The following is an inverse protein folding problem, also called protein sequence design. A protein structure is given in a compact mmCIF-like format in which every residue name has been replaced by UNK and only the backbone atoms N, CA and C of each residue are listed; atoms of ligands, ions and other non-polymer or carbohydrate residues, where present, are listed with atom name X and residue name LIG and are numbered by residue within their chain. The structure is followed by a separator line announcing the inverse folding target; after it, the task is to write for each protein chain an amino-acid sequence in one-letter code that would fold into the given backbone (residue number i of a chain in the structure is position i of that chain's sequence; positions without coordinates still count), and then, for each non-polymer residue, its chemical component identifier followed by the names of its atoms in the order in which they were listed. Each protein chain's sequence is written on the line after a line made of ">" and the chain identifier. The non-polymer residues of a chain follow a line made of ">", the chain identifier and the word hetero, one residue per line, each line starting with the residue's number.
data_IF_292902341506
#
_entry.id   IF_292902341506
#
_cell.length_a   1.000
_cell.length_b   1.000
_cell.length_c   1.000
_cell.angle_alpha   90.00
_cell.angle_beta   90.00
_cell.angle_gamma   90.00
#
_symmetry.space_group_name_H-M   'P 1'
#
loop_
_entity.id
_entity.type
_entity.pdbx_description
1 polymer ?
#
# COMPACT_ATOMS: atom_id res chain seq x y z
N UNK A 1 -19.17 14.53 17.73
CA UNK A 1 -17.91 14.02 18.45
C UNK A 1 -17.43 12.84 17.20
N UNK A 2 -16.16 13.00 16.17
CA UNK A 2 -15.78 12.17 15.45
C UNK A 2 -14.94 10.70 15.74
N UNK A 3 -15.17 10.00 14.93
CA UNK A 3 -14.54 7.90 15.20
C UNK A 3 -13.86 7.75 14.21
N UNK A 4 -12.44 7.81 14.79
CA UNK A 4 -11.29 6.59 13.86
C UNK A 4 -11.73 5.42 13.73
N UNK A 5 -11.61 4.39 13.06
CA UNK A 5 -11.53 3.40 12.99
C UNK A 5 -10.25 2.91 11.95
N UNK A 6 -9.17 2.28 13.02
CA UNK A 6 -8.08 1.75 11.80
C UNK A 6 -7.71 0.09 12.64
N UNK A 7 -8.14 -0.70 10.75
CA UNK A 7 -8.65 -2.26 9.90
C UNK A 7 -7.08 -2.25 10.21
N UNK A 8 -6.42 -3.08 10.68
CA UNK A 8 -4.98 -3.57 9.92
C UNK A 8 -5.34 -5.38 9.85
N UNK A 9 -5.01 -5.48 8.55
CA UNK A 9 -5.98 -6.72 8.01
C UNK A 9 -4.47 -7.62 7.27
N UNK A 10 -4.82 -9.37 6.98
CA UNK A 10 -3.49 -10.26 6.98
C UNK A 10 -3.85 -10.93 5.68
N UNK A 11 -4.14 -11.21 4.76
CA UNK A 11 -4.45 -12.24 3.82
C UNK A 11 -5.88 -12.69 3.73
N UNK A 12 -6.90 -12.10 4.30
CA UNK A 12 -7.88 -12.21 4.51
C UNK A 12 -9.10 -10.80 4.03
N UNK A 13 -9.64 -11.07 2.95
CA UNK A 13 -10.09 -9.73 2.44
C UNK A 13 -12.03 -10.07 2.95
N UNK A 14 -12.39 -10.89 3.31
CA UNK A 14 -13.44 -11.50 3.19
C UNK A 14 -13.88 -10.56 5.04
N UNK A 15 -13.03 -11.35 5.80
CA UNK A 15 -13.01 -10.51 7.73
C UNK A 15 -13.88 -9.24 7.27
N UNK A 16 -12.81 -7.95 6.15
CA UNK A 16 -12.60 -6.57 6.19
C UNK A 16 -14.35 -6.60 5.05
N UNK A 17 -14.73 -7.13 4.58
CA UNK A 17 -16.14 -6.95 4.20
C UNK A 17 -17.01 -7.35 5.19
N UNK A 18 -16.49 -8.60 5.68
CA UNK A 18 -17.79 -8.70 7.62
C UNK A 18 -17.78 -7.46 8.52
N UNK A 19 -16.35 -6.45 8.26
CA UNK A 19 -16.13 -5.89 9.23
C UNK A 19 -17.11 -4.48 8.79
N UNK A 20 -17.01 -4.21 7.56
CA UNK A 20 -17.44 -2.98 7.06
C UNK A 20 -18.65 -3.04 6.95
N UNK A 21 -19.47 -4.17 7.03
CA UNK A 21 -20.60 -4.61 6.59
C UNK A 21 -21.50 -4.11 8.27
N UNK A 22 -20.74 -5.03 9.16
CA UNK A 22 -21.63 -4.80 10.10
C UNK A 22 -21.04 -3.11 10.93
N UNK A 23 -20.48 -2.47 10.39
CA UNK A 23 -20.56 -0.94 11.28
C UNK A 23 -20.97 -0.15 9.96
N UNK A 24 -21.36 -0.64 9.10
CA UNK A 24 -22.38 0.54 8.31
C UNK A 24 -24.20 0.57 8.75
N UNK A 25 -24.09 -0.75 9.64
CA UNK A 25 -25.63 -0.47 10.38
C UNK A 25 -25.52 0.44 11.65
N UNK A 26 -24.06 1.30 11.90
CA UNK A 26 -24.27 1.84 13.18
C UNK A 26 -25.25 3.01 12.99
N UNK A 27 -25.87 3.63 13.79
CA UNK A 27 -26.23 5.03 13.80
C UNK A 27 -25.43 5.80 14.98
N UNK A 28 -25.79 7.10 14.29
CA UNK A 28 -25.29 8.39 15.37
C UNK A 28 -23.60 8.60 15.79
N UNK A 29 -22.77 8.06 14.85
CA UNK A 29 -22.03 8.02 14.77
C UNK A 29 -21.07 8.87 13.37
N UNK A 30 -20.35 9.44 13.58
CA UNK A 30 -19.37 10.74 12.08
C UNK A 30 -18.63 9.75 12.53
N UNK A 31 -17.50 8.46 11.23
CA UNK A 31 -16.32 8.13 11.20
C UNK A 31 -15.61 7.58 10.40
N UNK A 32 -14.15 7.60 10.09
CA UNK A 32 -13.40 7.18 9.31
C UNK A 32 -13.02 5.93 9.29
N UNK A 33 -12.96 5.18 8.42
CA UNK A 33 -12.20 3.64 8.12
C UNK A 33 -11.33 3.83 7.92
N UNK A 34 -9.88 3.41 8.11
CA UNK A 34 -8.29 3.18 7.60
C UNK A 34 -8.34 2.09 7.62
N UNK A 35 -8.05 1.10 6.49
CA UNK A 35 -7.74 -0.03 5.94
C UNK A 35 -6.07 0.01 6.01
N UNK A 36 -5.48 -0.82 6.71
CA UNK A 36 -3.94 -1.51 6.44
C UNK A 36 -3.83 -2.78 6.07
N UNK A 37 -3.55 -3.24 4.85
CA UNK A 37 -3.32 -4.83 4.46
C UNK A 37 -1.63 -4.59 4.75
N UNK A 38 -1.59 -5.68 5.31
CA UNK A 38 0.16 -6.05 5.39
C UNK A 38 0.39 -7.53 4.80
N UNK A 39 -0.27 -8.18 3.77
CA UNK A 39 -0.32 -9.29 3.50
C UNK A 39 0.85 -9.24 2.33
N UNK A 40 1.05 -7.68 1.47
CA UNK A 40 2.01 -7.69 0.44
C UNK A 40 0.69 -7.62 -0.27
N UNK A 41 1.62 -7.10 -1.70
CA UNK A 41 0.65 -6.62 -3.21
C UNK A 41 -0.20 -7.35 -3.52
N UNK A 42 0.00 -8.61 -3.42
CA UNK A 42 -1.33 -9.60 -3.85
C UNK A 42 -2.62 -9.78 -2.99
N UNK A 43 -1.88 -9.64 -1.48
CA UNK A 43 -3.55 -9.39 -0.42
C UNK A 43 -4.19 -7.97 -0.77
N UNK A 44 -3.35 -7.06 -1.18
CA UNK A 44 -3.71 -5.59 -1.24
C UNK A 44 -4.53 -5.54 -2.75
N UNK A 45 -4.25 -6.48 -3.58
CA UNK A 45 -5.45 -6.46 -4.52
C UNK A 45 -6.18 -7.27 -5.19
N UNK A 46 -6.29 -8.41 -3.22
CA UNK A 46 -7.21 -9.05 -3.32
C UNK A 46 -7.99 -8.86 -2.66
N UNK A 47 -8.03 -8.04 -1.47
CA UNK A 47 -8.68 -6.54 -0.74
C UNK A 47 -9.37 -5.59 -2.21
N UNK A 48 -8.71 -4.72 -2.61
CA UNK A 48 -9.89 -3.76 -3.52
C UNK A 48 -10.12 -4.97 -4.08
N UNK A 49 -10.24 -5.73 -4.66
CA UNK A 49 -11.21 -6.90 -5.58
C UNK A 49 -12.39 -7.10 -4.77
N UNK A 50 -12.66 -7.94 -3.70
CA UNK A 50 -13.70 -7.95 -2.89
C UNK A 50 -14.31 -6.71 -2.38
N UNK A 51 -13.51 -5.52 -2.30
CA UNK A 51 -14.24 -4.19 -2.11
C UNK A 51 -14.83 -4.40 -2.89
N UNK A 52 -14.70 -4.29 -3.97
CA UNK A 52 -15.33 -3.94 -5.33
C UNK A 52 -16.63 -4.76 -5.64
N UNK A 53 -16.32 -5.77 -5.05
CA UNK A 53 -17.65 -6.52 -5.12
C UNK A 53 -18.77 -6.82 -4.15
N UNK A 54 -18.18 -6.10 -2.89
CA UNK A 54 -19.00 -6.29 -1.95
C UNK A 54 -19.59 -4.65 -2.35
N UNK A 55 -19.10 -3.71 -3.30
CA UNK A 55 -19.93 -2.43 -3.76
C UNK A 55 -19.41 -1.34 -2.29
N UNK A 56 -18.61 -1.36 -1.66
CA UNK A 56 -17.98 -0.90 -0.03
C UNK A 56 -16.90 0.37 -0.79
N UNK A 57 -16.35 0.13 -1.86
CA UNK A 57 -15.07 0.99 -2.25
C UNK A 57 -16.26 1.96 -3.29
N UNK A 58 -16.52 3.25 -2.59
CA UNK A 58 -16.43 4.40 -3.29
C UNK A 58 -15.16 4.29 -3.98
N UNK A 59 -15.24 4.86 -5.67
CA UNK A 59 -14.42 5.70 -6.22
C UNK A 59 -12.94 6.08 -5.15
N UNK A 60 -11.91 5.92 -5.27
CA UNK A 60 -11.52 7.71 -4.23
C UNK A 60 -11.97 9.01 -5.67
N UNK A 61 -12.68 9.64 -4.75
CA UNK A 61 -12.38 11.51 -4.98
C UNK A 61 -10.98 11.88 -5.23
N UNK A 62 -10.24 11.68 -6.15
CA UNK A 62 -8.59 11.66 -6.02
C UNK A 62 -8.52 13.29 -5.16
N UNK A 63 -7.64 12.04 -3.79
CA UNK A 63 -6.70 13.54 -3.12
C UNK A 63 -6.28 14.15 -4.03
N UNK A 64 -6.40 15.14 -4.16
CA UNK A 64 -5.54 16.30 -5.26
C UNK A 64 -4.20 16.41 -4.25
N UNK A 65 -3.59 15.28 -3.96
CA UNK A 65 -1.99 15.42 -3.37
C UNK A 65 -1.24 16.41 -3.71
N UNK A 66 -1.28 17.48 -2.97
CA UNK A 66 -0.45 19.08 -3.17
C UNK A 66 0.88 18.21 -3.18
N UNK A 67 1.70 18.45 -4.36
CA UNK A 67 3.18 17.90 -4.60
C UNK A 67 3.52 18.21 -2.86
N UNK A 68 4.60 16.73 -3.07
CA UNK A 68 5.08 17.02 -1.83
C UNK A 68 6.36 18.44 -1.70
N UNK A 69 6.11 19.42 -0.99
CA UNK A 69 6.56 20.47 -0.35
C UNK A 69 8.45 19.92 -0.47
N UNK A 70 9.75 19.75 -1.02
CA UNK A 70 11.14 19.12 -0.77
C UNK A 70 11.16 20.31 0.88
N UNK A 71 11.44 19.63 2.07
CA UNK A 71 11.74 20.10 2.84
C UNK A 71 13.27 20.17 2.94
N UNK A 72 13.51 21.73 3.18
CA UNK A 72 15.04 22.31 2.50
C UNK A 72 16.01 21.38 3.92
N UNK A 73 16.68 20.49 2.84
CA UNK A 73 17.28 19.32 3.95
C UNK A 73 17.59 18.26 2.64
N UNK A 74 17.00 17.83 2.34
CA UNK A 74 17.85 16.44 1.75
C UNK A 74 18.42 16.79 0.49
N UNK A 75 20.17 16.43 1.16
CA UNK A 75 21.13 16.55 0.28
C UNK A 75 21.52 15.01 -0.38
N UNK A 76 21.27 15.02 -1.94
CA UNK A 76 21.62 13.99 -2.76
C UNK A 76 22.48 13.43 -2.07
N UNK A 77 22.39 12.32 -2.02
CA UNK A 77 23.62 10.84 -1.33
C UNK A 77 24.16 10.68 -2.94
N UNK A 78 25.25 11.23 -3.53
CA UNK A 78 26.14 11.19 -4.23
C UNK A 78 26.40 9.23 -4.15
N UNK A 79 25.73 8.73 -5.99
CA UNK A 79 25.55 7.95 -6.88
C UNK A 79 26.73 7.49 -7.23
N UNK A 80 27.01 6.45 -6.36
CA UNK A 80 29.22 5.99 -6.09
C UNK A 80 28.62 5.16 -7.86
N UNK A 81 29.68 6.26 -8.44
CA UNK A 81 29.70 5.58 -10.34
C UNK A 81 30.86 4.51 -10.21
N UNK A 82 30.22 3.44 -10.61
CA UNK A 82 30.46 2.01 -10.65
C UNK A 82 31.00 2.03 -12.14
N UNK A 83 32.03 2.16 -12.63
CA UNK A 83 32.58 1.87 -13.90
C UNK A 83 32.25 0.59 -14.81
N UNK A 84 32.19 0.69 -15.89
CA UNK A 84 32.15 -1.10 -16.14
C UNK A 84 32.99 -1.34 -17.00
N UNK A 85 33.95 -2.08 -16.13
CA UNK A 85 35.24 -2.68 -16.50
C UNK A 85 34.77 -4.22 -16.84
N UNK A 86 34.79 -3.93 -18.44
CA UNK A 86 34.91 -5.33 -19.52
C UNK A 86 36.15 -5.58 -19.55
N UNK A 87 36.32 -7.09 -19.06
CA UNK A 87 37.53 -8.26 -19.22
C UNK A 87 36.68 -9.69 -18.97
N UNK A 88 36.59 -9.90 -20.16
CA UNK A 88 37.75 -11.04 -21.21
C UNK A 88 37.75 -12.26 -21.03
N UNK A 89 37.16 -12.74 -21.62
CA UNK A 89 37.02 -14.41 -22.28
C UNK A 89 38.54 -14.99 -21.43
N UNK A 90 37.85 -16.31 -20.67
CA UNK A 90 39.13 -17.51 -20.87
C UNK A 90 38.61 -18.68 -19.93
N UNK A 91 38.43 -20.16 -20.79
CA UNK A 91 38.04 -21.10 -20.22
C UNK A 91 39.86 -21.64 -19.23
N UNK A 92 39.45 -22.91 -18.13
CA UNK A 92 40.28 -24.08 -17.81
C UNK A 92 39.79 -24.31 -16.86
N UNK A 93 40.32 -25.91 -17.11
CA UNK A 93 40.07 -27.10 -16.13
C UNK A 93 40.62 -27.38 -14.82
N UNK A 94 40.24 -28.03 -14.22
CA UNK A 94 40.95 -28.85 -13.44
C UNK A 94 42.40 -28.29 -12.56
N UNK A 95 41.80 -28.89 -11.25
CA UNK A 95 42.89 -30.40 -10.75
C UNK A 95 41.73 -30.61 -9.66
#
# INVERSE_FOLDING_TARGET
>A
MRVVILIVSFRDPLDIVHCLKAVAGMKGADFSIHICENGGKDAWHALIDALRQANVLVPPAVPTAAPPSRRAGDRPVDRVSGSPGAIGHSSLRRR
#
